data_IF_295182099829
#
_entry.id   IF_295182099829
#
_cell.length_a   1.000
_cell.length_b   1.000
_cell.length_c   1.000
_cell.angle_alpha   90.00
_cell.angle_beta   90.00
_cell.angle_gamma   90.00
#
_symmetry.space_group_name_H-M   'P 1'
#
loop_
_entity.id
_entity.type
_entity.pdbx_description
1 polymer ?
#
# COMPACT_ATOMS: atom_id res chain seq x y z
N UNK A 1 0.95 8.17 -8.17
CA UNK A 1 2.34 7.65 -8.14
C UNK A 1 3.49 8.44 -9.72
N UNK A 2 2.88 8.52 -10.63
CA UNK A 2 3.74 8.56 -12.00
C UNK A 2 4.03 10.26 -11.54
N UNK A 3 3.64 10.87 -11.41
CA UNK A 3 3.74 12.10 -10.82
C UNK A 3 4.65 12.75 -10.37
N UNK A 4 4.52 12.10 -8.93
CA UNK A 4 5.29 12.08 -7.62
C UNK A 4 6.55 11.52 -7.76
N UNK A 5 6.88 10.38 -8.62
CA UNK A 5 7.77 9.65 -8.83
C UNK A 5 9.00 10.87 -10.03
N UNK A 6 8.10 11.22 -10.79
CA UNK A 6 9.05 11.83 -11.69
C UNK A 6 9.56 13.09 -10.56
N UNK A 7 8.38 13.85 -9.94
CA UNK A 7 9.59 15.06 -9.15
C UNK A 7 10.29 14.43 -8.53
N UNK A 8 10.27 13.58 -7.61
CA UNK A 8 11.41 13.19 -7.15
C UNK A 8 12.58 12.62 -7.16
N UNK A 9 12.73 11.62 -8.47
CA UNK A 9 13.55 11.48 -8.81
C UNK A 9 14.46 12.62 -9.78
N UNK A 10 13.64 13.37 -10.54
CA UNK A 10 14.42 14.90 -10.87
C UNK A 10 15.27 15.94 -9.72
N UNK A 11 14.18 15.97 -8.60
CA UNK A 11 15.16 16.39 -7.29
C UNK A 11 15.67 16.22 -6.05
N UNK A 12 15.65 14.85 -5.71
CA UNK A 12 16.74 14.06 -5.02
C UNK A 12 16.60 12.39 -5.47
N UNK A 13 17.15 12.07 -6.09
CA UNK A 13 17.59 10.68 -6.22
C UNK A 13 18.70 9.94 -4.83
N UNK A 14 17.94 9.60 -4.10
CA UNK A 14 18.11 9.33 -2.67
C UNK A 14 18.24 8.11 -2.37
N UNK A 15 18.93 7.64 -1.67
CA UNK A 15 18.49 6.38 -1.72
C UNK A 15 17.65 5.62 -0.74
N UNK A 16 16.91 7.17 0.30
CA UNK A 16 16.15 7.01 1.52
C UNK A 16 14.90 6.39 0.96
N UNK A 17 14.51 6.73 -0.37
CA UNK A 17 13.64 6.91 -1.40
C UNK A 17 12.97 5.38 -1.88
N UNK A 18 13.88 5.11 -1.98
CA UNK A 18 14.62 3.27 -2.71
C UNK A 18 14.26 2.64 -2.02
N UNK A 19 13.86 2.33 -0.55
CA UNK A 19 13.56 1.23 0.77
C UNK A 19 11.40 1.14 0.52
N UNK A 20 10.66 2.08 0.38
CA UNK A 20 9.61 2.68 0.17
C UNK A 20 9.34 1.98 -0.85
N UNK A 21 9.98 2.16 -1.83
CA UNK A 21 9.83 1.89 -3.50
C UNK A 21 10.03 0.44 -3.55
N UNK A 22 10.77 -0.23 -3.07
CA UNK A 22 11.19 -1.88 -3.36
C UNK A 22 9.94 -2.75 -2.26
N UNK A 23 9.69 -1.94 -1.46
CA UNK A 23 8.36 -2.40 -0.61
C UNK A 23 7.27 -2.52 -1.16
N UNK A 24 6.78 -1.60 -1.74
CA UNK A 24 5.90 -1.59 -2.65
C UNK A 24 5.75 -2.20 -4.31
N UNK A 25 7.25 -2.12 -4.82
CA UNK A 25 6.96 -3.67 -5.84
C UNK A 25 6.57 -5.00 -5.30
N UNK A 26 7.75 -5.19 -4.29
CA UNK A 26 7.47 -6.53 -3.34
C UNK A 26 6.03 -7.06 -3.36
N UNK A 27 5.21 -6.05 -2.87
CA UNK A 27 3.58 -6.45 -2.51
C UNK A 27 2.63 -6.31 -4.01
N UNK A 28 3.27 -5.59 -4.85
CA UNK A 28 2.96 -5.76 -6.57
C UNK A 28 2.96 -6.97 -6.51
N UNK A 29 4.75 -7.42 -7.01
CA UNK A 29 4.47 -8.94 -7.36
C UNK A 29 3.27 -9.71 -6.84
N UNK A 30 3.58 -9.85 -5.81
CA UNK A 30 2.49 -10.41 -4.61
C UNK A 30 0.92 -10.28 -5.67
N UNK A 31 0.28 -9.17 -5.86
CA UNK A 31 -0.94 -8.50 -5.93
C UNK A 31 -1.46 -9.01 -7.85
N UNK A 32 -0.11 -8.37 -8.66
CA UNK A 32 -0.59 -8.80 -9.67
C UNK A 32 -0.23 -10.87 -9.97
N UNK A 33 0.68 -11.50 -9.23
CA UNK A 33 0.37 -12.54 -9.66
C UNK A 33 -0.93 -13.17 -9.32
N UNK A 34 -1.59 -12.56 -7.76
CA UNK A 34 -3.08 -12.80 -7.59
C UNK A 34 -4.05 -12.50 -8.53
N UNK A 35 -3.97 -11.82 -9.58
CA UNK A 35 -4.90 -11.17 -10.46
C UNK A 35 -4.56 -11.94 -11.91
N UNK A 36 -3.41 -12.24 -12.31
CA UNK A 36 -3.28 -13.47 -13.49
C UNK A 36 -3.60 -14.55 -12.95
N UNK A 37 -3.71 -14.84 -11.45
CA UNK A 37 -4.16 -16.25 -11.41
C UNK A 37 -6.10 -16.18 -10.89
N UNK A 38 -6.22 -14.98 -11.10
CA UNK A 38 -7.57 -14.94 -10.92
C UNK A 38 -8.40 -14.84 -12.56
N UNK A 39 -7.20 -14.48 -13.43
CA UNK A 39 -7.55 -14.30 -14.95
C UNK A 39 -7.53 -15.59 -15.93
N UNK A 40 -6.85 -16.37 -15.41
CA UNK A 40 -6.76 -17.97 -15.64
C UNK A 40 -7.98 -18.94 -15.35
N UNK A 41 -8.94 -18.34 -14.80
CA UNK A 41 -10.95 -18.57 -15.31
C UNK A 41 -11.07 -19.78 -13.76
N UNK A 42 -11.90 -19.73 -14.19
CA UNK A 42 -13.09 -20.64 -12.86
C UNK A 42 -12.80 -21.67 -11.97
N UNK A 43 -11.52 -22.50 -12.44
CA UNK A 43 -11.16 -23.41 -11.83
C UNK A 43 -10.32 -22.99 -10.81
N UNK A 44 -9.20 -22.24 -10.56
CA UNK A 44 -8.18 -21.64 -10.01
C UNK A 44 -8.93 -20.50 -9.20
N UNK A 45 -10.33 -20.25 -9.08
CA UNK A 45 -11.22 -19.01 -8.38
C UNK A 45 -11.12 -19.46 -7.16
N UNK A 46 -11.60 -20.61 -7.08
CA UNK A 46 -11.66 -22.14 -5.76
C UNK A 46 -10.53 -21.63 -4.79
N UNK A 47 -9.37 -21.55 -5.28
CA UNK A 47 -8.36 -21.21 -4.40
C UNK A 47 -7.80 -19.56 -4.47
N UNK A 48 -8.88 -18.51 -4.65
CA UNK A 48 -8.48 -16.93 -4.36
C UNK A 48 -8.85 -16.54 -2.99
N UNK A 49 -9.09 -17.43 -1.73
CA UNK A 49 -10.21 -17.47 -0.54
C UNK A 49 -8.81 -16.53 0.16
N UNK A 50 -7.89 -15.83 -0.07
CA UNK A 50 -6.69 -15.63 0.66
C UNK A 50 -6.75 -13.86 0.18
N UNK A 51 -7.81 -13.27 -0.72
CA UNK A 51 -7.69 -11.93 -0.89
C UNK A 51 -7.67 -10.98 0.30
N UNK A 52 -8.38 -11.44 1.64
CA UNK A 52 -8.04 -10.99 2.82
C UNK A 52 -6.60 -10.40 2.89
N UNK A 53 -6.08 -11.37 2.36
CA UNK A 53 -4.68 -11.70 3.58
C UNK A 53 -4.01 -10.27 2.35
N UNK A 54 -4.29 -10.06 1.09
CA UNK A 54 -3.63 -9.35 0.14
C UNK A 54 -4.16 -7.95 0.42
N UNK A 55 -5.23 -7.88 0.87
CA UNK A 55 -5.75 -6.50 1.23
C UNK A 55 -5.03 -6.03 2.68
N UNK A 56 -4.61 -6.76 3.45
CA UNK A 56 -3.79 -6.48 5.07
C UNK A 56 -2.59 -6.18 4.28
N UNK A 57 -2.19 -6.81 3.77
CA UNK A 57 -0.53 -6.89 3.28
C UNK A 57 -0.53 -5.32 2.46
N UNK A 58 -1.42 -5.07 1.67
CA UNK A 58 -1.55 -3.24 0.87
C UNK A 58 -1.63 -2.57 2.15
N UNK A 59 -2.31 -2.71 3.10
CA UNK A 59 -2.53 -1.82 4.30
C UNK A 59 -1.32 -1.45 5.01
N UNK A 60 -0.78 -3.14 4.99
CA UNK A 60 0.95 -2.75 6.13
C UNK A 60 1.31 -2.25 5.40
N UNK A 61 1.88 -2.63 4.00
CA UNK A 61 2.79 -1.51 3.69
C UNK A 61 2.44 -0.18 3.50
N UNK A 62 1.27 0.28 3.57
CA UNK A 62 0.92 2.20 3.75
C UNK A 62 1.22 2.29 4.86
N UNK A 63 0.76 1.66 5.94
CA UNK A 63 1.36 2.33 7.35
C UNK A 63 2.87 2.06 7.67
N UNK A 64 3.91 1.19 7.09
CA UNK A 64 5.21 1.03 6.89
C UNK A 64 5.57 2.04 5.90
N UNK A 65 4.82 2.67 5.18
CA UNK A 65 5.63 3.31 3.93
C UNK A 65 5.21 4.70 5.34
N UNK A 66 4.22 5.37 6.01
CA UNK A 66 3.62 6.01 6.64
C UNK A 66 4.65 6.10 7.84
N UNK A 67 4.98 5.17 8.38
CA UNK A 67 5.79 4.85 9.72
C UNK A 67 7.16 5.06 9.13
N UNK A 68 7.89 5.12 7.77
CA UNK A 68 9.40 5.53 7.16
C UNK A 68 9.18 7.27 6.80
N UNK A 69 8.07 7.44 6.35
CA UNK A 69 8.05 9.07 5.85
C UNK A 69 7.92 9.91 7.03
N UNK A 70 7.64 9.68 8.58
CA UNK A 70 7.72 9.91 9.88
C UNK A 70 8.58 10.52 10.65
N UNK A 71 9.95 8.75 10.23
CA UNK A 71 11.13 8.89 10.57
C UNK A 71 11.55 9.64 9.66
N UNK A 72 11.46 10.07 8.48
CA UNK A 72 12.21 10.90 7.66
C UNK A 72 12.35 12.48 7.96
N UNK A 73 11.14 12.65 8.49
CA UNK A 73 11.04 14.18 9.00
C UNK A 73 11.20 14.16 10.51
N UNK A 74 11.67 12.90 11.44
CA UNK A 74 11.78 13.27 12.58
C UNK A 74 13.07 13.90 12.98
N UNK A 75 14.03 12.73 11.92
CA UNK A 75 15.59 12.88 12.43
C UNK A 75 16.41 13.86 11.10
N UNK A 76 15.08 14.96 10.63
CA UNK A 76 15.86 16.02 9.64
C UNK A 76 16.73 15.64 8.95
N UNK A 77 16.78 14.61 8.33
CA UNK A 77 17.30 14.08 6.73
C UNK A 77 17.44 15.52 6.18
N UNK A 78 18.50 15.33 5.00
CA UNK A 78 19.31 16.71 4.28
C UNK A 78 17.76 16.51 2.90
N UNK A 79 16.65 15.74 3.09
CA UNK A 79 15.73 15.93 2.11
C UNK A 79 15.16 17.63 2.12
N UNK A 80 14.57 17.70 0.99
CA UNK A 80 14.03 19.13 0.94
C UNK A 80 12.54 19.04 1.43
N UNK A 81 11.99 19.37 2.90
CA UNK A 81 11.23 18.98 3.84
C UNK A 81 9.65 18.97 2.93
N UNK A 82 9.76 20.21 1.84
CA UNK A 82 8.53 20.00 1.37
C UNK A 82 7.64 18.74 0.62
N UNK A 83 9.01 17.72 -0.28
CA UNK A 83 9.03 16.43 -0.34
C UNK A 83 8.82 15.64 0.03
N UNK A 84 9.18 15.32 1.41
CA UNK A 84 8.80 14.48 2.84
C UNK A 84 7.13 14.99 3.12
N UNK A 85 6.39 16.36 3.38
CA UNK A 85 5.49 16.29 3.25
C UNK A 85 4.35 15.76 2.43
N UNK A 86 4.94 15.88 1.09
CA UNK A 86 4.27 15.62 -0.31
C UNK A 86 3.95 14.21 -0.39
N UNK A 87 5.36 13.38 -0.08
CA UNK A 87 4.89 11.95 0.10
C UNK A 87 4.31 11.60 0.94
N UNK A 88 4.65 11.57 2.39
CA UNK A 88 3.70 11.55 3.55
C UNK A 88 2.41 11.84 3.50
N UNK A 89 1.87 12.97 3.19
CA UNK A 89 0.01 13.46 3.00
C UNK A 89 -0.23 12.59 1.54
N UNK A 90 0.81 12.13 0.70
CA UNK A 90 -0.22 11.55 -0.30
C UNK A 90 -0.42 9.84 0.21
N UNK A 91 0.06 9.46 0.91
CA UNK A 91 -0.89 7.75 1.51
C UNK A 91 -1.56 8.22 2.23
N UNK A 92 -1.99 9.61 2.89
CA UNK A 92 -2.92 8.78 3.81
C UNK A 92 -4.78 8.85 3.24
N UNK A 93 -4.76 9.21 1.99
CA UNK A 93 -6.00 8.78 1.24
C UNK A 93 -5.99 7.62 1.17
N UNK A 94 -4.67 6.97 0.62
CA UNK A 94 -5.08 5.46 0.19
C UNK A 94 -4.78 4.70 1.45
N UNK A 95 -4.62 5.01 2.48
CA UNK A 95 -4.41 4.21 3.67
C UNK A 95 -6.20 4.09 4.06
N UNK A 96 -6.85 5.59 4.07
CA UNK A 96 -7.90 5.60 4.07
C UNK A 96 -9.03 5.19 3.32
N UNK A 97 -8.55 5.21 2.27
CA UNK A 97 -9.60 4.27 1.07
C UNK A 97 -9.33 2.88 0.90
N UNK A 98 -8.42 2.09 1.09
CA UNK A 98 -8.42 0.78 1.61
C UNK A 98 -8.68 0.41 3.36
N UNK A 99 -8.61 1.41 3.66
CA UNK A 99 -8.63 1.25 5.27
C UNK A 99 -10.52 0.48 5.60
N UNK A 100 -11.20 1.92 4.89
CA UNK A 100 -12.62 1.63 4.74
C UNK A 100 -13.39 0.78 3.67
N UNK A 101 -12.82 0.05 2.89
CA UNK A 101 -12.75 -1.23 1.88
C UNK A 101 -13.04 -2.31 2.68
N UNK A 102 -11.53 -2.64 3.47
CA UNK A 102 -11.35 -3.82 4.37
C UNK A 102 -12.30 -4.21 5.24
N UNK A 103 -12.61 -2.24 5.94
CA UNK A 103 -13.99 -2.27 7.31
C UNK A 103 -15.11 -2.94 6.70
N UNK A 104 -15.39 -2.59 5.27
CA UNK A 104 -17.02 -2.71 4.87
C UNK A 104 -16.69 -4.23 4.09
N UNK A 105 -15.91 -4.53 3.60
CA UNK A 105 -16.11 -6.08 3.28
C UNK A 105 -15.51 -7.15 4.19
N UNK A 106 -14.98 -6.88 5.04
CA UNK A 106 -14.39 -8.00 6.40
C UNK A 106 -14.83 -7.70 7.72
N UNK A 107 -15.76 -6.66 7.73
CA UNK A 107 -16.23 -6.39 9.25
C UNK A 107 -17.54 -6.46 9.18
N UNK A 108 -18.23 -5.71 8.33
CA UNK A 108 -19.40 -6.05 8.57
C UNK A 108 -19.97 -7.45 7.47
N UNK A 109 -19.18 -8.34 6.91
CA UNK A 109 -19.57 -9.82 6.55
C UNK A 109 -19.30 -10.76 7.66
N UNK A 110 -18.56 -10.16 9.02
CA UNK A 110 -18.44 -10.95 10.02
C UNK A 110 -19.56 -10.41 11.45
N UNK A 111 -19.57 -9.72 11.22
CA UNK A 111 -21.28 -9.07 11.66
C UNK A 111 -22.23 -9.71 11.35
N UNK A 112 -22.58 -10.05 9.97
CA UNK A 112 -23.69 -10.69 9.93
C UNK A 112 -23.54 -12.13 9.33
N UNK A 113 -22.30 -12.79 10.07
CA UNK A 113 -22.32 -14.23 9.92
C UNK A 113 -22.72 -14.13 11.49
N UNK A 114 -22.17 -13.65 12.70
CA UNK A 114 -23.10 -14.21 14.04
C UNK A 114 -24.57 -13.75 14.26
N UNK A 115 -25.00 -13.37 12.86
CA UNK A 115 -26.45 -12.91 13.19
C UNK A 115 -27.77 -14.14 12.61
N UNK A 116 -27.01 -15.13 12.08
CA UNK A 116 -27.62 -16.18 11.74
C UNK A 116 -26.93 -17.50 12.67
#
# INVERSE_FOLDING_TARGET
MFIICWIIIKWTPTGSTFMPAALNSFVHIIMYAYYCLAALGSRFRRYLWWKRYLTALQLLQFALGLAWGAQAIINKCEYPPWLCYLGTTYMLPFLYLFGRFYAQKYTKTALNKHKY
#
